data_IF_015835550694
#
_entry.id   IF_015835550694
#
_cell.length_a   1.000
_cell.length_b   1.000
_cell.length_c   1.000
_cell.angle_alpha   90.00
_cell.angle_beta   90.00
_cell.angle_gamma   90.00
#
_symmetry.space_group_name_H-M   'P 1'
#
loop_
_entity.id
_entity.type
_entity.pdbx_description
1 polymer ?
#
# COMPACT_ATOMS: atom_id res chain seq x y z
N UNK A 1 -26.12 13.76 -0.87
CA UNK A 1 -25.98 12.33 -0.97
C UNK A 1 -24.60 11.94 -1.37
N UNK A 2 -23.91 11.32 -0.66
CA UNK A 2 -23.06 10.62 -0.97
C UNK A 2 -22.51 9.36 -0.37
N UNK A 3 -23.26 8.71 -0.03
CA UNK A 3 -24.04 7.11 0.69
C UNK A 3 -23.11 6.47 0.12
N UNK A 4 -22.42 6.18 -1.06
CA UNK A 4 -22.75 4.97 -2.33
C UNK A 4 -21.24 4.81 -2.18
N UNK A 5 -19.55 4.81 -1.75
CA UNK A 5 -18.32 4.59 -1.91
C UNK A 5 -18.52 3.30 -1.51
N UNK A 6 -18.47 2.41 -2.00
CA UNK A 6 -18.44 0.98 -1.77
C UNK A 6 -17.09 0.54 -1.31
N UNK A 7 -16.78 0.48 -0.38
CA UNK A 7 -15.41 -0.09 0.45
C UNK A 7 -14.94 -1.22 -0.12
N UNK A 8 -13.88 -2.07 -0.70
CA UNK A 8 -13.91 -2.88 -0.63
C UNK A 8 -14.11 -3.77 0.42
N UNK A 9 -15.34 -5.43 0.08
CA UNK A 9 -15.50 -6.24 1.14
C UNK A 9 -13.89 -7.02 1.00
N UNK A 10 -13.16 -7.10 2.74
CA UNK A 10 -12.46 -7.86 2.74
C UNK A 10 -12.44 -9.30 2.19
N UNK A 11 -11.63 -9.55 0.88
CA UNK A 11 -12.01 -11.01 0.47
C UNK A 11 -11.30 -11.30 1.38
N UNK A 12 -12.04 -12.78 2.05
CA UNK A 12 -11.77 -13.71 2.98
C UNK A 12 -10.44 -14.43 1.59
N UNK A 13 -9.36 -14.58 2.68
CA UNK A 13 -7.78 -15.32 1.71
C UNK A 13 -8.95 -16.50 1.14
N UNK A 14 -8.74 -16.78 -0.73
CA UNK A 14 -9.35 -17.71 -1.15
C UNK A 14 -9.27 -19.09 -0.96
N UNK A 15 -10.29 -19.26 -0.14
CA UNK A 15 -10.17 -21.34 -0.17
C UNK A 15 -10.21 -21.47 -1.52
N UNK A 16 -9.00 -22.44 -2.04
CA UNK A 16 -8.43 -23.79 -3.25
C UNK A 16 -7.37 -22.76 -3.77
N UNK A 17 -6.19 -22.90 -2.95
CA UNK A 17 -5.30 -23.58 -4.73
C UNK A 17 -3.74 -24.40 -3.76
N UNK A 18 -4.48 -25.68 -2.93
CA UNK A 18 -2.98 -26.26 -3.44
C UNK A 18 -2.35 -26.56 -4.48
N UNK A 19 -0.56 -26.47 -4.81
CA UNK A 19 0.14 -27.91 -4.13
C UNK A 19 1.59 -26.91 -4.47
N UNK A 20 2.29 -27.11 -3.00
CA UNK A 20 3.53 -26.80 -3.07
C UNK A 20 3.92 -25.56 -2.04
N UNK A 21 4.05 -26.38 -0.75
CA UNK A 21 4.50 -24.89 0.61
C UNK A 21 5.09 -23.77 0.16
N UNK A 22 4.39 -22.52 0.49
CA UNK A 22 5.11 -21.64 1.17
C UNK A 22 4.17 -21.04 2.65
N UNK A 23 4.60 -21.10 3.79
CA UNK A 23 4.24 -20.77 4.40
C UNK A 23 3.04 -19.69 4.85
N UNK A 24 2.10 -19.68 4.20
CA UNK A 24 0.95 -18.74 4.42
C UNK A 24 0.97 -18.67 5.56
N UNK A 25 1.33 -18.03 6.97
CA UNK A 25 1.53 -17.44 7.82
C UNK A 25 0.41 -16.20 7.59
N UNK A 26 -0.95 -16.62 7.86
CA UNK A 26 -2.16 -15.84 7.92
C UNK A 26 -1.64 -14.18 7.64
N UNK A 27 -1.98 -13.49 6.38
CA UNK A 27 -1.71 -12.02 6.09
C UNK A 27 -2.73 -11.01 6.78
N UNK A 28 -2.30 -11.36 8.17
CA UNK A 28 -3.18 -10.53 9.21
C UNK A 28 -3.01 -9.22 9.34
N UNK A 29 -3.33 -8.02 9.12
CA UNK A 29 -2.74 -7.08 9.46
C UNK A 29 -3.16 -6.91 10.73
N UNK A 30 -1.95 -6.40 11.49
CA UNK A 30 -1.78 -6.13 13.00
C UNK A 30 -2.96 -4.72 13.51
N UNK A 31 -2.93 -5.02 14.32
CA UNK A 31 -4.00 -4.39 15.47
C UNK A 31 -3.73 -2.99 15.09
N UNK A 32 -2.60 -2.39 15.37
CA UNK A 32 -2.03 -1.23 15.31
C UNK A 32 -2.30 -0.58 14.04
N UNK A 33 -2.02 -1.75 12.66
CA UNK A 33 -2.36 -1.41 11.43
C UNK A 33 -3.77 -1.23 10.93
N UNK A 34 -4.42 -1.76 11.48
CA UNK A 34 -6.44 -1.72 11.40
C UNK A 34 -6.61 -0.83 12.40
N UNK A 35 -6.34 -0.48 13.66
CA UNK A 35 -6.86 0.74 14.08
C UNK A 35 -6.09 2.07 13.06
N UNK A 36 -5.29 1.87 12.67
CA UNK A 36 -4.42 3.45 11.95
C UNK A 36 -5.88 3.99 10.84
N UNK A 37 -6.08 2.63 10.26
CA UNK A 37 -6.36 2.18 9.02
C UNK A 37 -8.42 2.77 8.85
N UNK A 38 -8.63 2.07 10.01
CA UNK A 38 -10.26 2.38 10.32
C UNK A 38 -9.99 4.00 10.86
N UNK A 39 -9.03 4.35 11.60
CA UNK A 39 -9.47 5.51 11.82
C UNK A 39 -9.24 6.62 10.57
N UNK A 40 -7.98 6.95 10.27
CA UNK A 40 -8.22 7.43 9.09
C UNK A 40 -9.20 7.08 7.87
N UNK A 41 -10.07 6.15 7.98
CA UNK A 41 -11.11 6.08 7.36
C UNK A 41 -12.70 6.21 7.64
N UNK A 42 -12.58 6.67 9.06
CA UNK A 42 -13.83 7.59 9.58
C UNK A 42 -14.58 8.24 8.81
N UNK A 43 -16.12 7.55 8.82
CA UNK A 43 -16.84 8.09 8.50
C UNK A 43 -16.98 9.71 8.97
N UNK A 44 -16.89 9.83 10.36
CA UNK A 44 -16.72 11.32 10.58
C UNK A 44 -15.34 12.44 10.34
N UNK A 45 -15.86 13.35 10.09
CA UNK A 45 -14.67 13.98 9.47
C UNK A 45 -13.83 14.25 11.01
N UNK A 46 -14.57 14.49 11.58
CA UNK A 46 -13.92 15.06 13.26
C UNK A 46 -12.52 13.71 13.53
N UNK A 47 -13.24 12.77 13.76
CA UNK A 47 -12.79 11.44 14.18
C UNK A 47 -11.30 11.43 13.28
N UNK A 48 -11.60 11.10 11.80
CA UNK A 48 -10.67 10.70 11.07
C UNK A 48 -9.80 12.22 10.92
N UNK A 49 -10.03 13.57 11.40
CA UNK A 49 -9.19 14.52 11.11
C UNK A 49 -7.81 14.42 12.73
N UNK A 50 -8.65 13.91 13.50
CA UNK A 50 -7.99 13.68 15.18
C UNK A 50 -6.80 12.73 14.46
N UNK A 51 -7.12 11.06 14.05
CA UNK A 51 -5.85 10.40 13.60
C UNK A 51 -5.23 10.95 12.66
N UNK A 52 -5.64 11.58 11.68
CA UNK A 52 -4.34 12.25 10.80
C UNK A 52 -3.34 13.21 11.56
N UNK A 53 -3.56 13.89 12.18
CA UNK A 53 -2.86 15.28 12.82
C UNK A 53 -2.25 13.88 13.87
N UNK A 54 -2.68 13.37 14.38
CA UNK A 54 -1.64 12.83 15.33
C UNK A 54 -0.88 10.92 14.42
N UNK A 55 -0.37 11.03 13.27
CA UNK A 55 -0.07 9.94 12.46
C UNK A 55 1.27 9.16 12.70
N UNK A 56 1.84 10.53 12.81
CA UNK A 56 3.77 9.85 13.56
C UNK A 56 3.53 9.67 14.31
N UNK A 57 2.97 9.90 15.84
CA UNK A 57 2.67 9.36 17.20
C UNK A 57 1.81 7.71 16.90
N UNK A 58 1.20 7.68 15.80
CA UNK A 58 0.43 6.31 15.80
C UNK A 58 1.23 4.95 16.14
N UNK A 59 0.66 3.89 16.90
CA UNK A 59 1.69 2.49 17.34
C UNK A 59 2.22 1.87 16.14
N UNK A 60 1.94 2.05 14.97
CA UNK A 60 2.01 1.06 13.72
C UNK A 60 3.37 2.49 13.00
N UNK A 61 3.50 3.42 12.97
CA UNK A 61 4.64 4.40 12.92
C UNK A 61 6.19 4.96 13.89
N UNK A 62 5.67 4.32 14.98
CA UNK A 62 6.48 4.59 16.16
C UNK A 62 7.97 4.21 15.58
N UNK A 63 7.91 3.05 15.47
CA UNK A 63 9.53 2.39 14.79
C UNK A 63 10.36 3.12 13.64
N UNK A 64 8.97 4.00 13.16
CA UNK A 64 9.43 5.19 11.72
C UNK A 64 10.73 6.14 12.95
N UNK A 65 10.61 6.07 13.88
CA UNK A 65 11.40 7.22 14.38
C UNK A 65 11.28 8.68 14.24
N UNK A 66 12.61 9.02 13.59
CA UNK A 66 12.68 11.06 13.59
C UNK A 66 11.90 11.16 11.75
N UNK A 67 11.01 11.51 12.15
CA UNK A 67 10.06 12.12 10.80
C UNK A 67 10.76 13.36 9.87
N UNK A 68 11.83 14.04 10.81
CA UNK A 68 12.68 15.11 10.17
C UNK A 68 13.97 14.60 9.21
N UNK A 69 14.24 13.07 9.67
CA UNK A 69 15.39 12.44 9.53
C UNK A 69 15.50 11.19 8.68
N UNK A 70 14.03 10.82 7.97
CA UNK A 70 13.45 9.94 7.31
C UNK A 70 14.97 9.59 5.92
N UNK A 71 15.30 10.70 5.59
CA UNK A 71 16.12 10.47 4.53
C UNK A 71 17.50 9.62 4.33
N UNK A 72 17.80 9.80 5.91
CA UNK A 72 19.25 9.17 6.43
C UNK A 72 18.89 7.62 7.04
N UNK A 73 17.33 7.06 6.69
CA UNK A 73 17.09 5.49 7.13
C UNK A 73 17.16 4.89 5.95
N UNK A 74 17.81 3.81 6.17
CA UNK A 74 18.34 2.55 5.25
C UNK A 74 16.90 2.21 4.65
N UNK A 75 16.87 2.21 3.05
CA UNK A 75 15.91 1.91 2.63
C UNK A 75 15.69 0.44 2.33
N UNK A 76 14.40 0.01 3.08
CA UNK A 76 13.90 -1.63 2.96
C UNK A 76 13.91 -2.00 1.28
N UNK A 77 13.97 -1.29 0.30
CA UNK A 77 14.38 -1.79 -0.97
C UNK A 77 15.09 -0.79 -1.40
N UNK A 78 16.12 -0.97 -2.16
CA UNK A 78 17.30 -0.54 -3.14
C UNK A 78 16.34 -0.87 -4.59
N UNK A 79 16.15 0.31 -5.71
CA UNK A 79 16.05 -0.66 -6.91
C UNK A 79 17.37 -0.60 -7.31
N UNK A 80 17.66 -1.96 -8.33
CA UNK A 80 18.76 -2.15 -9.27
C UNK A 80 18.42 -2.09 -10.59
N UNK A 81 18.34 -0.77 -11.32
CA UNK A 81 17.86 -1.08 -12.76
C UNK A 81 19.87 -1.40 -13.71
N UNK A 82 18.98 -1.97 -14.84
CA UNK A 82 20.38 -2.63 -15.24
C UNK A 82 21.59 -1.41 -15.90
N UNK A 83 20.78 0.04 -16.11
CA UNK A 83 21.09 0.95 -16.81
C UNK A 83 20.47 2.24 -16.93
N UNK A 84 21.12 3.77 -17.20
CA UNK A 84 20.29 4.66 -17.06
C UNK A 84 19.09 5.06 -17.83
N UNK A 85 19.10 3.54 -18.72
CA UNK A 85 17.31 3.61 -18.94
C UNK A 85 16.65 2.64 -19.24
N UNK A 86 16.52 1.97 -17.96
CA UNK A 86 16.11 0.87 -18.00
C UNK A 86 14.63 1.26 -16.95
N UNK A 87 13.26 0.53 -17.93
CA UNK A 87 12.02 1.10 -17.54
C UNK A 87 11.45 -0.14 -17.21
N UNK A 88 12.12 -1.34 -16.74
CA UNK A 88 11.79 -2.66 -16.43
C UNK A 88 10.50 -2.57 -15.14
N UNK A 89 11.09 -1.36 -14.48
CA UNK A 89 9.90 -1.19 -13.23
C UNK A 89 8.68 -0.33 -13.74
N UNK A 90 8.76 0.32 -14.49
CA UNK A 90 7.14 0.95 -15.11
C UNK A 90 6.33 -0.11 -16.28
N UNK A 91 5.12 -0.23 -15.80
CA UNK A 91 4.34 -0.79 -17.17
C UNK A 91 3.92 -0.28 -18.22
N UNK A 92 4.98 -0.16 -19.14
CA UNK A 92 4.96 0.13 -20.40
C UNK A 92 4.07 -0.17 -21.41
N UNK A 93 2.69 0.32 -20.90
CA UNK A 93 1.83 0.53 -21.92
C UNK A 93 1.96 0.42 -24.10
N UNK A 94 1.95 -0.67 -24.30
CA UNK A 94 2.84 -0.50 -25.59
C UNK A 94 1.83 0.46 -26.18
N UNK A 95 2.23 1.36 -26.44
CA UNK A 95 1.75 2.23 -28.48
C UNK A 95 1.59 0.97 -29.44
N UNK A 96 0.35 0.40 -29.19
CA UNK A 96 0.26 -0.07 -30.64
C UNK A 96 0.00 1.11 -31.56
N UNK A 97 0.88 1.38 -32.24
CA UNK A 97 0.84 2.11 -33.74
C UNK A 97 0.53 1.14 -34.41
N UNK A 98 -1.03 1.17 -34.63
CA UNK A 98 -1.45 0.56 -36.02
C UNK A 98 -0.58 0.77 -37.19
N UNK A 99 0.67 0.10 -37.62
CA UNK A 99 0.37 0.42 -39.20
C UNK A 99 -0.67 0.33 -40.06
N UNK A 100 -1.09 1.72 -39.83
CA UNK A 100 -1.96 1.79 -41.13
C UNK A 100 -0.66 2.05 -42.68
N UNK A 101 -0.35 1.14 -43.15
CA UNK A 101 0.61 1.34 -44.88
C UNK A 101 -0.92 1.24 -45.18
N UNK A 102 -0.97 2.76 -46.02
CA UNK A 102 -1.41 2.84 -47.16
C UNK A 102 -0.70 2.21 -48.38
#
# INVERSE_FOLDING_TARGET
>A
MFTDIHWPVATTCGSSFNINESPQKNCELSQAAVNLISGLLSYNQTDRLQVANQIKSSDLLIPVGDWNNLHDLEMPFIPDPDNSTDTFYFDVSKLTICNVLL
#
